data_IF_837731123680
#
_entry.id   IF_837731123680
#
_cell.length_a   1.000
_cell.length_b   1.000
_cell.length_c   1.000
_cell.angle_alpha   90.00
_cell.angle_beta   90.00
_cell.angle_gamma   90.00
#
_symmetry.space_group_name_H-M   'P 1'
#
loop_
_entity.id
_entity.type
_entity.pdbx_description
1 polymer ?
#
# COMPACT_ATOMS: atom_id res chain seq x y z
N UNK A 1 -22.20 -3.51 0.52
CA UNK A 1 -23.68 -3.85 0.48
C UNK A 1 -24.30 -2.25 -0.45
N UNK A 2 -24.63 -2.25 -1.56
CA UNK A 2 -25.34 -1.07 -2.18
C UNK A 2 -27.04 -0.66 -1.82
N UNK A 3 -26.71 0.45 -1.47
CA UNK A 3 -28.81 1.03 -1.25
C UNK A 3 -29.41 1.15 -2.42
N UNK A 4 -29.82 0.88 -2.95
CA UNK A 4 -30.49 1.26 -4.41
C UNK A 4 -32.19 1.68 -3.97
N UNK A 5 -32.82 1.69 -3.19
CA UNK A 5 -34.49 1.90 -2.87
C UNK A 5 -34.29 1.67 -1.38
N UNK A 6 -35.06 3.27 -0.72
CA UNK A 6 -35.40 3.02 0.85
C UNK A 6 -37.27 3.52 0.51
N UNK A 7 -37.92 3.10 1.24
CA UNK A 7 -39.40 3.12 1.18
C UNK A 7 -39.76 3.24 2.86
N UNK A 8 -40.23 4.77 3.05
CA UNK A 8 -41.16 4.75 4.59
C UNK A 8 -42.36 4.27 4.33
N UNK A 9 -42.32 3.97 6.26
CA UNK A 9 -43.93 3.36 6.69
C UNK A 9 -43.84 4.15 8.11
N UNK A 10 -45.21 3.60 8.40
CA UNK A 10 -45.42 4.10 9.90
C UNK A 10 -44.37 4.02 10.99
N UNK A 11 -43.64 2.56 11.27
CA UNK A 11 -43.37 2.27 11.90
C UNK A 11 -41.31 2.02 11.34
N UNK A 12 -41.03 1.74 10.13
CA UNK A 12 -39.84 1.41 9.75
C UNK A 12 -39.72 2.44 8.25
N UNK A 13 -38.36 1.42 7.97
CA UNK A 13 -37.95 2.40 6.28
C UNK A 13 -37.59 0.69 5.87
N UNK A 14 -37.85 0.63 4.68
CA UNK A 14 -37.65 -0.45 3.85
C UNK A 14 -36.52 -0.69 2.91
N UNK A 15 -35.36 -1.08 2.72
CA UNK A 15 -34.28 -0.89 2.02
C UNK A 15 -34.04 -1.74 1.27
N UNK A 16 -34.04 -1.49 -0.28
CA UNK A 16 -33.76 -2.55 -1.36
C UNK A 16 -35.10 -3.48 -1.81
N UNK A 17 -36.02 -3.01 -0.15
CA UNK A 17 -36.92 -4.38 -0.83
C UNK A 17 -36.96 -5.20 0.22
N UNK A 18 -36.13 -5.63 0.73
CA UNK A 18 -35.96 -6.76 1.82
C UNK A 18 -35.60 -6.39 3.06
N UNK A 19 -34.73 -5.19 3.37
CA UNK A 19 -34.47 -4.95 4.75
C UNK A 19 -35.32 -3.92 5.69
N UNK A 20 -35.56 -4.79 6.37
CA UNK A 20 -36.72 -3.91 7.35
C UNK A 20 -35.67 -3.13 8.48
N UNK A 21 -35.71 -1.12 8.88
CA UNK A 21 -35.53 -0.77 9.61
C UNK A 21 -36.26 -0.09 10.57
N UNK A 22 -36.45 -0.92 11.64
CA UNK A 22 -37.49 -0.45 12.79
C UNK A 22 -37.09 1.15 13.40
N UNK A 23 -37.98 2.24 13.19
CA UNK A 23 -38.41 3.52 13.27
C UNK A 23 -38.61 3.50 15.01
N UNK A 24 -37.27 4.08 16.12
CA UNK A 24 -37.63 3.97 17.64
C UNK A 24 -36.88 2.42 18.24
N UNK A 25 -36.20 1.50 17.57
CA UNK A 25 -35.19 0.93 17.88
C UNK A 25 -34.48 1.82 18.22
N UNK A 26 -33.42 1.81 19.51
CA UNK A 26 -32.17 2.53 20.14
C UNK A 26 -31.06 2.96 19.13
N UNK A 27 -31.47 2.56 17.74
CA UNK A 27 -30.56 2.53 16.77
C UNK A 27 -30.65 4.40 16.05
N UNK A 28 -30.11 5.44 17.11
CA UNK A 28 -30.51 6.62 16.20
C UNK A 28 -29.67 6.89 15.19
N UNK A 29 -28.76 5.89 15.22
CA UNK A 29 -28.19 5.96 14.29
C UNK A 29 -28.76 5.85 12.65
N UNK A 30 -29.06 4.58 12.83
CA UNK A 30 -29.91 3.63 11.62
C UNK A 30 -31.00 4.92 11.06
N UNK A 31 -31.43 5.38 12.20
CA UNK A 31 -32.60 6.42 11.66
C UNK A 31 -32.03 7.82 11.10
N UNK A 32 -30.71 8.23 11.13
CA UNK A 32 -30.16 9.57 10.97
C UNK A 32 -29.26 8.81 9.56
N UNK A 33 -29.15 8.19 9.51
CA UNK A 33 -28.71 7.23 8.21
C UNK A 33 -29.43 7.41 6.85
N UNK A 34 -31.25 6.99 7.72
CA UNK A 34 -32.11 6.41 6.76
C UNK A 34 -32.62 8.35 6.34
N UNK A 35 -32.33 9.60 7.34
CA UNK A 35 -32.96 10.69 6.68
C UNK A 35 -32.10 11.01 6.05
N UNK A 36 -30.45 10.89 6.18
CA UNK A 36 -29.74 11.31 5.53
C UNK A 36 -29.63 11.06 4.20
N UNK A 37 -30.19 9.31 3.77
CA UNK A 37 -29.93 8.82 2.55
C UNK A 37 -31.51 9.31 1.65
N UNK A 38 -32.64 9.38 2.52
CA UNK A 38 -33.78 10.34 1.96
C UNK A 38 -33.53 11.80 1.55
N UNK A 39 -32.28 12.38 2.17
CA UNK A 39 -32.38 13.70 1.51
C UNK A 39 -31.64 13.55 0.09
N UNK A 40 -31.32 12.44 -0.11
CA UNK A 40 -30.69 12.22 -1.85
C UNK A 40 -28.88 12.57 -1.39
N UNK A 41 -28.66 12.09 0.00
CA UNK A 41 -27.48 11.59 -0.09
C UNK A 41 -26.74 10.48 -0.41
N UNK A 42 -25.71 10.03 -0.73
CA UNK A 42 -25.12 8.26 -1.16
C UNK A 42 -23.63 8.17 -0.21
N UNK A 43 -23.73 7.21 0.38
CA UNK A 43 -22.93 6.80 0.98
C UNK A 43 -21.26 7.37 0.20
N UNK A 44 -20.10 7.29 0.25
CA UNK A 44 -19.09 7.08 -0.24
C UNK A 44 -18.66 6.22 -0.77
N UNK A 45 -18.44 5.47 -1.92
CA UNK A 45 -17.96 4.08 -2.05
C UNK A 45 -16.89 3.46 -0.77
N UNK A 46 -17.02 2.56 -0.50
CA UNK A 46 -15.86 1.57 0.49
C UNK A 46 -14.45 1.47 -0.36
N UNK A 47 -13.24 2.68 0.00
CA UNK A 47 -12.08 2.29 -0.74
C UNK A 47 -11.30 1.43 -0.13
N UNK A 48 -10.68 0.30 -0.39
CA UNK A 48 -9.72 -0.15 0.26
C UNK A 48 -8.47 0.28 0.77
N UNK A 49 -7.74 0.45 2.29
CA UNK A 49 -6.40 1.06 1.94
C UNK A 49 -5.39 -0.08 1.64
N UNK A 50 -4.70 0.53 1.03
CA UNK A 50 -3.66 -0.27 0.95
C UNK A 50 -2.67 -1.07 1.75
N UNK A 51 -2.27 -2.14 0.85
CA UNK A 51 -1.67 -3.41 1.98
C UNK A 51 -0.57 -2.99 2.77
N UNK A 52 -0.59 -2.80 3.77
CA UNK A 52 0.57 -2.51 4.69
C UNK A 52 1.53 -2.80 4.26
N UNK A 53 3.06 -2.39 4.03
CA UNK A 53 4.15 -2.62 3.56
C UNK A 53 4.91 -2.86 4.18
N UNK A 54 5.45 -4.32 4.11
CA UNK A 54 6.57 -4.94 4.58
C UNK A 54 7.43 -4.61 5.24
N UNK A 55 7.86 -4.80 6.31
CA UNK A 55 8.78 -4.24 7.12
C UNK A 55 10.19 -4.93 6.91
N UNK A 56 10.25 -6.05 6.12
CA UNK A 56 11.51 -6.80 5.88
C UNK A 56 11.12 -7.86 4.06
N UNK A 57 12.28 -8.06 3.97
CA UNK A 57 12.29 -8.85 2.97
C UNK A 57 13.65 -9.57 2.57
N UNK A 58 13.38 -10.97 1.92
CA UNK A 58 14.80 -11.31 1.71
C UNK A 58 15.68 -10.90 0.21
N UNK A 59 17.17 -10.86 0.53
CA UNK A 59 17.59 -10.52 -0.35
C UNK A 59 17.38 -10.88 -1.60
N UNK A 60 17.39 -12.41 -1.66
CA UNK A 60 16.72 -12.33 -2.97
C UNK A 60 15.16 -12.15 -3.60
N UNK A 61 14.28 -11.50 -2.86
CA UNK A 61 13.03 -11.11 -3.24
C UNK A 61 13.14 -9.59 -3.11
N UNK A 62 14.06 -8.70 -2.51
CA UNK A 62 14.14 -8.06 -2.55
C UNK A 62 15.05 -7.35 -4.09
N UNK A 63 16.20 -8.43 -4.12
CA UNK A 63 16.91 -7.85 -6.13
C UNK A 63 16.25 -8.62 -6.91
N UNK A 64 15.06 -9.35 -6.57
CA UNK A 64 14.15 -10.04 -7.42
C UNK A 64 12.67 -8.77 -8.14
N UNK A 65 13.07 -7.84 -7.33
CA UNK A 65 11.63 -6.69 -7.47
C UNK A 65 12.57 -5.58 -7.95
N UNK A 66 13.94 -5.33 -7.81
CA UNK A 66 14.61 -4.73 -8.36
C UNK A 66 14.68 -4.86 -9.79
N UNK A 67 14.67 -6.50 -10.11
CA UNK A 67 15.11 -6.38 -11.62
C UNK A 67 13.79 -6.53 -12.53
N UNK A 68 12.72 -6.65 -11.66
CA UNK A 68 11.40 -6.16 -12.01
C UNK A 68 11.04 -4.47 -12.21
N UNK A 69 12.01 -3.92 -11.77
CA UNK A 69 11.99 -2.26 -11.73
C UNK A 69 12.57 -1.59 -12.83
N UNK A 70 12.21 -1.07 -13.64
CA UNK A 70 12.33 -0.74 -15.10
C UNK A 70 13.35 0.76 -15.00
N UNK A 71 14.27 0.89 -15.18
CA UNK A 71 15.36 2.50 -15.50
C UNK A 71 16.11 2.46 -16.62
N UNK A 72 14.89 3.57 -17.18
CA UNK A 72 14.92 3.57 -18.86
C UNK A 72 15.30 2.02 -19.93
N UNK A 73 16.39 1.91 -19.84
CA UNK A 73 16.67 0.69 -20.86
C UNK A 73 17.19 -0.50 -20.03
N UNK A 74 17.37 -0.17 -18.91
CA UNK A 74 18.08 -1.17 -17.54
C UNK A 74 17.08 -1.24 -16.54
N UNK A 75 17.27 -1.92 -15.45
CA UNK A 75 16.49 -2.31 -14.44
C UNK A 75 17.44 -1.71 -13.21
N UNK A 76 16.51 -1.01 -12.02
CA UNK A 76 17.04 -0.66 -11.29
C UNK A 76 18.30 -1.49 -10.31
N UNK A 77 17.91 -3.06 -10.54
CA UNK A 77 19.16 -3.94 -10.24
C UNK A 77 20.43 -3.12 -10.75
N UNK A 78 20.02 -3.21 -11.97
CA UNK A 78 21.51 -2.85 -12.92
C UNK A 78 22.07 -1.26 -12.47
N UNK A 79 21.63 -0.70 -12.31
CA UNK A 79 21.92 0.87 -11.88
C UNK A 79 22.52 0.39 -10.36
N UNK A 80 21.63 -0.53 -9.30
CA UNK A 80 22.18 -0.18 -7.96
C UNK A 80 23.51 -1.24 -8.14
N UNK A 81 24.20 -2.27 -8.51
CA UNK A 81 25.51 -3.06 -9.18
C UNK A 81 26.39 -1.89 -9.73
N UNK A 82 26.24 -1.72 -10.82
CA UNK A 82 27.03 -0.25 -11.49
C UNK A 82 27.53 0.64 -10.01
N UNK A 83 26.15 1.27 -9.25
CA UNK A 83 26.46 2.05 -8.48
C UNK A 83 27.62 1.42 -7.02
N UNK A 84 27.42 0.24 -6.81
CA UNK A 84 28.06 -0.11 -5.76
C UNK A 84 29.54 -0.87 -6.39
N UNK A 85 29.87 -0.94 -7.85
CA UNK A 85 30.94 -1.10 -8.13
C UNK A 85 32.07 0.20 -7.87
N UNK A 86 31.42 1.20 -9.08
CA UNK A 86 32.08 2.96 -8.86
C UNK A 86 32.60 3.49 -7.74
N UNK A 87 31.89 2.77 -6.54
CA UNK A 87 32.90 3.41 -5.09
C UNK A 87 34.27 2.56 -5.34
N UNK A 88 34.95 3.90 -5.20
CA UNK A 88 36.54 4.25 -5.06
C UNK A 88 36.95 3.75 -3.96
N UNK A 89 36.73 3.92 -3.35
CA UNK A 89 37.23 3.78 -1.64
C UNK A 89 37.02 2.21 -0.91
N UNK A 90 37.55 1.32 -1.06
CA UNK A 90 38.07 0.42 -1.13
C UNK A 90 36.65 -0.29 0.61
N UNK A 91 37.43 0.51 1.61
CA UNK A 91 36.51 -0.01 2.89
C UNK A 91 34.82 0.38 2.31
N UNK A 92 34.68 1.75 2.11
CA UNK A 92 33.41 1.92 1.51
C UNK A 92 32.59 0.96 0.81
N UNK A 93 33.36 0.48 -0.11
CA UNK A 93 32.52 -0.32 -1.05
C UNK A 93 32.81 -1.77 -0.26
N UNK A 94 33.45 -2.29 0.36
CA UNK A 94 33.29 -3.41 1.03
C UNK A 94 31.65 -2.99 2.02
N UNK A 95 31.79 -2.18 2.80
CA UNK A 95 30.83 -1.55 3.75
C UNK A 95 29.67 -1.72 2.88
N UNK A 96 29.45 -1.23 2.11
CA UNK A 96 28.26 -1.14 1.10
C UNK A 96 27.78 -2.27 0.66
N UNK A 97 28.72 -3.24 0.40
CA UNK A 97 28.31 -4.60 -0.02
C UNK A 97 28.07 -5.87 1.04
N UNK A 98 28.52 -5.21 1.94
CA UNK A 98 28.24 -5.91 3.44
C UNK A 98 26.21 -6.01 3.52
N UNK A 99 26.07 -4.36 3.71
CA UNK A 99 24.64 -4.31 3.64
C UNK A 99 23.90 -4.62 2.75
N UNK A 100 24.42 -4.53 1.39
CA UNK A 100 23.61 -4.78 0.27
C UNK A 100 23.60 -6.59 0.21
N UNK A 101 24.37 -7.05 0.47
CA UNK A 101 24.66 -8.80 0.94
C UNK A 101 23.68 -9.49 2.01
N UNK A 102 23.50 -8.15 3.09
CA UNK A 102 22.63 -8.62 4.57
C UNK A 102 21.09 -10.14 3.76
N UNK A 103 21.09 -11.07 4.87
CA UNK A 103 19.97 -11.94 4.31
C UNK A 103 18.36 -11.52 4.16
N UNK A 104 18.46 -10.41 4.96
CA UNK A 104 17.13 -9.46 4.77
C UNK A 104 17.79 -8.25 4.93
N UNK A 105 16.60 -7.62 3.84
CA UNK A 105 16.63 -6.14 3.83
C UNK A 105 15.53 -5.65 4.81
N UNK A 106 15.92 -4.91 5.44
CA UNK A 106 14.60 -4.29 6.39
C UNK A 106 14.92 -2.74 5.99
N UNK A 107 12.93 -2.32 5.47
CA UNK A 107 12.54 -1.20 5.21
C UNK A 107 13.48 0.07 5.38
N UNK A 108 13.88 -0.08 7.17
CA UNK A 108 14.46 0.99 7.94
C UNK A 108 15.48 1.09 7.73
N UNK A 109 15.87 0.26 6.86
CA UNK A 109 17.94 0.29 7.27
C UNK A 109 18.06 1.40 6.24
N UNK A 110 19.20 2.39 6.68
CA UNK A 110 19.53 3.56 6.49
C UNK A 110 20.15 3.69 5.32
N UNK A 111 21.08 2.85 4.79
CA UNK A 111 21.79 2.22 3.46
C UNK A 111 20.83 2.21 2.52
N UNK A 112 20.14 1.35 2.77
CA UNK A 112 19.02 1.04 1.39
C UNK A 112 17.96 2.11 1.13
N UNK A 113 17.46 2.73 2.00
CA UNK A 113 17.08 4.45 1.78
C UNK A 113 18.00 5.65 1.28
N UNK A 114 19.24 5.67 2.01
CA UNK A 114 19.94 6.55 0.86
C UNK A 114 20.72 6.06 -0.68
N UNK A 115 20.83 4.70 -0.52
CA UNK A 115 20.85 3.81 -2.11
C UNK A 115 19.88 3.99 -3.07
N UNK A 116 18.28 3.76 -2.84
CA UNK A 116 17.41 4.23 -3.09
C UNK A 116 16.90 5.69 -3.96
N UNK A 117 17.05 6.55 -3.09
CA UNK A 117 16.90 8.21 -3.02
C UNK A 117 18.31 8.48 -3.88
N UNK A 118 19.52 7.87 -3.98
CA UNK A 118 20.42 8.03 -4.92
C UNK A 118 20.12 7.94 -6.17
N UNK A 119 19.35 6.96 -6.46
CA UNK A 119 18.82 6.40 -7.89
C UNK A 119 17.60 7.44 -8.57
N UNK A 120 17.30 8.15 -7.48
CA UNK A 120 16.01 9.19 -7.72
C UNK A 120 14.64 8.19 -7.78
N UNK A 121 14.97 7.42 -6.72
CA UNK A 121 13.41 6.58 -6.23
C UNK A 121 12.83 7.73 -5.14
N UNK A 122 11.90 7.08 -5.11
CA UNK A 122 10.79 7.89 -3.78
C UNK A 122 10.38 7.15 -2.75
N UNK A 123 9.93 7.73 -1.40
CA UNK A 123 9.86 6.54 -0.26
C UNK A 123 8.52 5.46 -0.69
N UNK A 124 7.58 6.07 -1.41
CA UNK A 124 6.16 5.80 -2.27
C UNK A 124 7.07 4.35 -3.04
N UNK A 125 7.70 4.83 -3.73
CA UNK A 125 7.99 3.71 -4.82
C UNK A 125 8.90 2.48 -3.79
N UNK A 126 9.77 3.01 -3.29
CA UNK A 126 10.31 2.04 -2.20
C UNK A 126 9.39 0.94 -1.43
N UNK A 127 8.14 1.58 -0.93
CA UNK A 127 7.34 0.96 -0.20
C UNK A 127 6.58 -0.02 -1.09
N UNK A 128 6.35 0.48 -2.68
CA UNK A 128 5.89 -0.72 -3.87
C UNK A 128 7.04 -1.34 -4.11
N UNK A 129 8.09 -1.46 -3.97
CA UNK A 129 9.41 -2.40 -4.16
C UNK A 129 9.22 -3.46 -2.76
N UNK A 130 9.07 -2.71 -1.73
CA UNK A 130 8.58 -3.73 -0.83
C UNK A 130 7.32 -5.16 -0.74
N UNK A 131 6.55 -4.49 -1.07
CA UNK A 131 5.15 -4.71 -1.19
C UNK A 131 5.35 -5.91 -2.38
N UNK A 132 5.97 -5.19 -3.88
CA UNK A 132 6.45 -6.67 -4.88
C UNK A 132 7.52 -7.63 -4.46
N UNK A 133 8.37 -7.19 -3.49
CA UNK A 133 9.47 -8.39 -3.11
C UNK A 133 8.78 -9.22 -2.31
N UNK A 134 7.77 -8.77 -1.35
CA UNK A 134 6.78 -9.94 -0.80
C UNK A 134 6.27 -11.13 -1.25
N UNK A 135 6.16 -10.66 -2.54
CA UNK A 135 5.21 -11.52 -3.48
C UNK A 135 5.92 -12.80 -4.11
N UNK A 136 7.59 -12.60 -4.15
CA UNK A 136 8.40 -13.48 -5.34
C UNK A 136 9.63 -14.63 -4.04
#
# INVERSE_FOLDING_TARGET
MNIQTVIEHDDAYIINGDITVMKGSGHRFLIDIADWIAQGNTPEPYVEPPAPVPQSVTRRQGRLALLQTPHGEVTKLDVVEAALESISDPMQKRAALIEYDADTWARNNAFLQAMWAQLGGTELELDNLFRTAATL
#
